data_IF_259222711231
#
_entry.id   IF_259222711231
#
_cell.length_a   1.000
_cell.length_b   1.000
_cell.length_c   1.000
_cell.angle_alpha   90.00
_cell.angle_beta   90.00
_cell.angle_gamma   90.00
#
_symmetry.space_group_name_H-M   'P 1'
#
loop_
_entity.id
_entity.type
_entity.pdbx_description
1 polymer ?
#
# COMPACT_ATOMS: atom_id res chain seq x y z
N UNK A 1 3.53 3.74 12.89
CA UNK A 1 2.33 4.58 12.00
C UNK A 1 1.92 5.75 12.96
N UNK A 2 1.37 7.00 12.28
CA UNK A 2 1.19 8.68 12.73
C UNK A 2 -0.58 8.11 12.44
N UNK A 3 -1.48 8.83 13.92
CA UNK A 3 -2.96 8.65 12.99
C UNK A 3 -3.59 7.64 12.19
N UNK A 4 -2.85 6.30 12.78
CA UNK A 4 -3.35 4.75 12.22
C UNK A 4 -5.23 4.62 12.96
N UNK A 5 -5.81 4.15 12.26
CA UNK A 5 -7.11 3.31 12.48
C UNK A 5 -6.98 1.83 11.94
N UNK A 6 -7.73 0.65 12.36
CA UNK A 6 -8.01 -0.61 11.50
C UNK A 6 -9.39 -0.83 12.26
N UNK A 7 -9.61 -2.40 11.31
CA UNK A 7 -10.97 -2.60 11.99
C UNK A 7 -10.88 -3.83 10.71
N UNK A 8 -12.78 -4.70 10.93
CA UNK A 8 -12.87 -5.21 10.16
C UNK A 8 -13.93 -5.02 9.31
N UNK A 9 -13.35 -5.29 7.78
CA UNK A 9 -14.68 -5.10 6.90
C UNK A 9 -15.19 -6.73 6.09
N UNK A 10 -16.15 -7.01 5.81
CA UNK A 10 -16.56 -8.19 4.80
C UNK A 10 -15.30 -9.23 5.14
N UNK A 11 -15.13 -9.16 6.68
CA UNK A 11 -14.16 -10.39 7.16
C UNK A 11 -12.72 -10.60 7.07
N UNK A 12 -12.56 -9.08 6.50
CA UNK A 12 -11.07 -8.74 6.20
C UNK A 12 -10.67 -7.54 6.86
N UNK A 13 -9.43 -7.72 7.74
CA UNK A 13 -8.78 -6.76 7.89
C UNK A 13 -8.28 -5.78 7.31
N UNK A 14 -8.32 -4.31 7.49
CA UNK A 14 -8.02 -3.07 7.07
C UNK A 14 -6.94 -2.27 7.52
N UNK A 15 -6.03 -1.46 7.19
CA UNK A 15 -5.35 -0.66 7.93
C UNK A 15 -5.54 0.78 6.92
N UNK A 16 -5.83 2.08 7.82
CA UNK A 16 -5.68 3.50 7.15
C UNK A 16 -4.91 4.63 8.50
N UNK A 17 -4.49 5.43 7.60
CA UNK A 17 -4.05 6.73 8.66
C UNK A 17 -4.95 7.52 7.98
N UNK A 18 -5.73 8.51 8.87
CA UNK A 18 -6.26 9.80 8.58
C UNK A 18 -5.05 11.06 8.72
N UNK A 19 -4.94 11.57 7.25
CA UNK A 19 -3.72 12.87 7.66
C UNK A 19 -2.57 12.14 8.02
N UNK A 20 -1.81 11.27 7.99
CA UNK A 20 -0.82 10.27 8.55
C UNK A 20 -0.53 9.28 7.71
N UNK A 21 0.13 8.40 8.29
CA UNK A 21 1.11 7.39 7.26
C UNK A 21 1.06 5.90 8.97
N UNK A 22 1.23 4.99 7.60
CA UNK A 22 1.92 3.44 8.44
C UNK A 22 2.72 2.56 7.68
N UNK A 23 3.57 1.93 7.87
CA UNK A 23 4.05 1.57 7.51
C UNK A 23 4.31 0.00 7.66
N UNK A 24 4.80 -1.29 7.07
CA UNK A 24 4.91 -2.10 7.49
C UNK A 24 6.91 -2.64 6.87
N UNK A 25 7.35 -3.56 7.74
CA UNK A 25 8.70 -4.40 7.07
C UNK A 25 8.44 -5.48 6.28
N UNK A 26 8.86 -5.57 4.93
CA UNK A 26 8.42 -6.64 4.09
C UNK A 26 9.19 -7.46 3.90
N UNK A 27 9.83 -8.84 3.78
CA UNK A 27 11.13 -9.56 2.86
C UNK A 27 10.77 -9.28 0.92
N UNK A 28 11.85 -8.93 0.53
CA UNK A 28 12.39 -8.86 -0.29
C UNK A 28 13.34 -9.71 -0.77
N UNK A 29 13.52 -10.10 -2.05
CA UNK A 29 14.54 -10.89 -2.53
C UNK A 29 15.80 -10.52 -3.22
N UNK A 30 17.17 -9.97 -2.75
CA UNK A 30 17.74 -9.29 -3.24
C UNK A 30 18.72 -9.03 -4.63
N UNK A 31 18.21 -10.30 -5.61
CA UNK A 31 18.27 -10.13 -6.69
C UNK A 31 17.35 -10.14 -7.98
N UNK A 32 16.43 -10.50 -7.22
CA UNK A 32 14.86 -10.54 -8.40
C UNK A 32 14.20 -9.06 -8.25
N UNK A 33 13.58 -9.10 -9.26
CA UNK A 33 12.38 -7.63 -9.61
C UNK A 33 11.26 -7.90 -8.51
N UNK A 34 11.00 -7.12 -7.69
CA UNK A 34 9.64 -7.21 -7.10
C UNK A 34 8.82 -6.92 -7.24
N UNK A 35 7.46 -6.55 -7.20
CA UNK A 35 6.06 -6.61 -7.22
C UNK A 35 5.78 -6.21 -5.68
N UNK A 36 5.07 -5.14 -5.36
CA UNK A 36 4.10 -4.80 -3.84
C UNK A 36 2.27 -5.12 -4.94
N UNK A 37 2.01 -6.34 -4.28
CA UNK A 37 0.34 -6.13 -4.26
C UNK A 37 -0.06 -5.59 -3.31
N UNK A 38 -1.37 -4.65 -3.20
CA UNK A 38 -2.13 -4.06 -2.33
C UNK A 38 -4.02 -4.56 -2.92
N UNK A 39 -4.51 -4.83 -1.98
CA UNK A 39 -5.88 -5.13 -1.68
C UNK A 39 -6.60 -3.86 -1.44
N UNK A 40 -7.41 -3.37 -2.26
CA UNK A 40 -8.40 -2.43 -1.53
C UNK A 40 -10.02 -2.54 -1.63
N UNK A 41 -10.48 -1.48 -1.11
CA UNK A 41 -12.02 -2.05 -1.07
C UNK A 41 -12.42 -0.92 -2.46
N UNK A 42 -13.72 -1.45 -3.61
CA UNK A 42 -13.61 -0.37 -4.45
C UNK A 42 -15.15 0.14 -4.40
N UNK A 43 -15.41 0.09 -2.96
CA UNK A 43 -16.35 1.31 -3.05
C UNK A 43 -15.89 2.44 -2.13
N UNK A 44 -14.31 1.98 -1.54
CA UNK A 44 -13.91 2.86 -0.97
C UNK A 44 -13.87 4.69 -1.74
N UNK A 45 -14.17 5.66 -0.80
CA UNK A 45 -14.02 7.07 -0.90
C UNK A 45 -14.28 8.00 -0.19
N UNK A 46 -14.16 9.47 -0.07
CA UNK A 46 -14.25 10.20 0.78
C UNK A 46 -12.02 10.87 0.95
N UNK A 47 -11.41 10.58 0.13
CA UNK A 47 -10.36 11.60 -0.02
C UNK A 47 -9.47 10.88 0.23
N UNK A 48 -9.63 9.90 -0.44
CA UNK A 48 -8.43 8.79 -0.09
C UNK A 48 -7.66 8.94 -1.16
N UNK A 49 -6.23 9.99 -0.98
CA UNK A 49 -5.15 9.89 -1.93
C UNK A 49 -3.92 10.22 -1.24
N UNK A 50 -2.81 9.20 -1.48
CA UNK A 50 -1.75 9.08 -0.70
C UNK A 50 -0.31 8.12 -1.75
N UNK A 51 0.67 8.79 -1.08
CA UNK A 51 1.75 7.77 -1.55
C UNK A 51 1.80 6.55 -1.34
N UNK A 52 2.64 5.98 -1.94
CA UNK A 52 3.72 4.30 -1.70
C UNK A 52 4.31 4.61 -2.12
N UNK A 53 5.08 4.31 -0.77
CA UNK A 53 6.92 4.75 -0.57
C UNK A 53 7.65 3.15 -0.16
N UNK A 54 8.45 2.86 -1.03
CA UNK A 54 9.56 2.05 -0.51
C UNK A 54 10.52 2.37 -0.35
N UNK A 55 11.74 1.39 0.83
CA UNK A 55 13.07 2.23 1.31
C UNK A 55 12.77 4.08 1.25
N UNK A 56 11.69 4.28 1.43
CA UNK A 56 11.22 5.99 1.29
C UNK A 56 11.36 6.26 0.04
N UNK A 57 11.41 6.29 -1.03
CA UNK A 57 10.86 6.68 -2.06
C UNK A 57 9.46 6.03 -2.76
N UNK A 58 8.98 6.92 -3.30
CA UNK A 58 7.94 7.19 -4.16
C UNK A 58 8.18 6.57 -5.05
N UNK A 59 7.08 5.19 -5.45
CA UNK A 59 7.03 4.59 -6.25
C UNK A 59 5.52 4.85 -7.07
N UNK A 60 4.80 4.99 -6.24
CA UNK A 60 3.02 5.46 -7.07
C UNK A 60 2.43 6.06 -5.99
N UNK A 61 1.43 6.81 -6.78
CA UNK A 61 0.39 7.69 -5.48
C UNK A 61 -1.08 6.99 -6.20
N UNK A 62 -1.44 6.82 -5.08
CA UNK A 62 -3.47 5.69 -5.14
C UNK A 62 -4.02 6.62 -4.84
N UNK A 63 -5.17 6.78 -5.74
CA UNK A 63 -6.40 7.33 -5.35
C UNK A 63 -7.54 6.54 -5.03
N UNK A 64 -8.57 6.04 -4.02
CA UNK A 64 -9.72 5.65 -3.98
C UNK A 64 -10.71 6.38 -4.15
N UNK A 65 -11.58 5.87 -4.90
CA UNK A 65 -12.84 7.10 -5.73
C UNK A 65 -13.55 6.27 -6.47
N UNK A 66 -14.23 5.15 -5.56
CA UNK A 66 -15.27 4.20 -6.09
C UNK A 66 -14.83 3.36 -7.64
N UNK A 67 -13.37 2.96 -7.36
CA UNK A 67 -12.91 2.51 -8.70
C UNK A 67 -13.42 1.06 -9.39
N UNK A 68 -14.12 0.40 -8.03
CA UNK A 68 -14.16 -0.87 -8.64
C UNK A 68 -15.55 -1.34 -7.24
N UNK A 69 -16.60 -0.46 -7.97
CA UNK A 69 -17.64 -0.70 -7.10
C UNK A 69 -17.96 -2.11 -6.26
N UNK A 70 -18.36 -2.86 -5.19
CA UNK A 70 -19.27 -3.85 -4.51
C UNK A 70 -17.90 -4.71 -4.25
N UNK A 71 -16.74 -4.39 -4.77
CA UNK A 71 -16.13 -5.45 -5.07
C UNK A 71 -14.14 -5.32 -4.52
N UNK A 72 -13.79 -6.35 -3.65
CA UNK A 72 -12.44 -5.93 -3.67
C UNK A 72 -11.36 -6.19 -4.56
N UNK A 73 -10.27 -5.57 -5.14
CA UNK A 73 -9.40 -5.18 -6.01
C UNK A 73 -8.01 -5.04 -5.44
N UNK A 74 -7.00 -5.80 -6.30
CA UNK A 74 -5.94 -5.64 -6.34
C UNK A 74 -5.27 -4.77 -7.12
N UNK A 75 -3.98 -3.93 -6.51
CA UNK A 75 -3.21 -3.32 -7.50
C UNK A 75 -1.45 -3.63 -7.29
N UNK A 76 -0.87 -3.86 -8.05
CA UNK A 76 0.21 -4.03 -8.31
C UNK A 76 0.81 -2.91 -8.65
N UNK A 77 2.14 -2.47 -8.08
CA UNK A 77 3.21 -1.67 -7.78
C UNK A 77 4.30 -1.89 -8.15
N UNK A 78 4.86 -1.85 -9.20
CA UNK A 78 6.26 -2.42 -9.59
C UNK A 78 7.31 -1.66 -8.45
N UNK A 79 8.49 -2.57 -7.66
CA UNK A 79 8.92 -1.81 -7.12
C UNK A 79 10.53 -1.52 -8.28
N UNK A 80 10.90 -0.35 -8.27
CA UNK A 80 12.35 -0.18 -9.07
C UNK A 80 13.37 -1.01 -8.60
N UNK A 81 14.25 -1.45 -9.12
CA UNK A 81 15.17 -2.37 -8.41
C UNK A 81 16.38 -2.16 -7.89
N UNK A 82 16.64 -0.76 -8.13
CA UNK A 82 17.65 -0.16 -7.16
C UNK A 82 17.49 -0.23 -5.18
N UNK A 83 15.80 0.05 -5.52
CA UNK A 83 15.17 -0.07 -3.64
C UNK A 83 15.18 -1.35 -3.20
N UNK A 84 15.53 -2.31 -3.82
CA UNK A 84 15.01 -4.12 -3.24
C UNK A 84 16.64 -4.43 -3.70
N UNK A 85 17.61 -4.23 -4.97
CA UNK A 85 18.91 -4.78 -4.74
C UNK A 85 19.70 -4.83 -3.75
N UNK A 86 20.57 -6.21 -3.68
CA UNK A 86 21.25 -6.35 -2.15
C UNK A 86 20.58 -6.35 -0.83
N UNK A 87 19.30 -5.99 -0.90
CA UNK A 87 18.32 -5.79 0.10
C UNK A 87 17.75 -7.38 0.90
N UNK A 88 17.21 -7.38 1.61
CA UNK A 88 16.58 -8.75 2.38
C UNK A 88 15.32 -8.37 2.97
N UNK A 89 15.13 -6.92 3.12
CA UNK A 89 14.01 -6.36 3.60
C UNK A 89 13.78 -4.83 3.26
N UNK A 90 12.77 -4.82 2.97
CA UNK A 90 12.37 -2.94 2.64
C UNK A 90 10.89 -2.72 3.53
N UNK A 91 11.58 -1.09 3.93
CA UNK A 91 10.07 -0.22 4.70
C UNK A 91 8.81 0.07 3.49
N UNK A 92 8.27 -0.85 3.31
CA UNK A 92 6.56 -0.41 2.47
C UNK A 92 6.04 0.90 3.54
N UNK A 93 5.54 1.94 2.77
CA UNK A 93 5.10 3.51 3.51
C UNK A 93 3.89 3.59 2.68
N UNK A 94 2.94 3.58 3.78
CA UNK A 94 1.44 4.51 2.98
C UNK A 94 1.54 5.92 3.67
N UNK A 95 1.55 6.92 2.86
CA UNK A 95 1.95 8.21 3.33
C UNK A 95 0.43 9.06 2.67
N UNK A 96 -0.18 9.80 3.19
CA UNK A 96 -1.67 10.40 2.79
C UNK A 96 -1.07 11.65 2.26
N UNK A 97 -2.03 12.27 1.24
CA UNK A 97 -1.68 13.66 0.35
C UNK A 97 -2.43 14.89 2.10
N UNK A 98 -1.96 15.68 2.11
CA UNK A 98 -2.25 17.13 3.11
C UNK A 98 -3.51 17.06 2.93
N UNK A 99 -4.37 16.79 4.32
CA UNK A 99 -5.82 16.37 4.29
C UNK A 99 -6.50 15.33 4.27
N UNK A 100 -5.99 14.93 3.75
CA UNK A 100 -5.93 13.38 2.70
C UNK A 100 -5.83 12.11 3.57
N UNK A 101 -6.63 10.36 3.73
CA UNK A 101 -6.20 9.63 4.09
C UNK A 101 -5.39 8.45 3.17
N UNK A 102 -4.36 7.92 4.03
CA UNK A 102 -3.88 6.99 3.31
C UNK A 102 -4.11 5.36 3.87
N UNK A 103 -4.52 4.32 3.01
CA UNK A 103 -5.16 3.02 2.77
C UNK A 103 -6.59 3.27 2.52
N UNK A 104 -7.17 2.21 3.29
CA UNK A 104 -8.51 0.97 3.14
C UNK A 104 -7.17 -0.19 2.95
N UNK A 105 -6.31 -0.40 2.67
CA UNK A 105 -5.08 -1.72 2.74
C UNK A 105 -5.82 -2.91 3.36
N UNK A 106 -6.62 -4.05 2.53
CA UNK A 106 -6.92 -4.83 3.00
C UNK A 106 -5.93 -5.88 2.79
N UNK A 107 -4.94 -6.01 2.33
CA UNK A 107 -3.94 -7.32 1.86
C UNK A 107 -2.50 -6.67 1.20
N UNK A 108 -1.75 -6.82 1.67
CA UNK A 108 -0.17 -5.95 0.93
C UNK A 108 0.61 -7.32 1.61
N UNK A 109 1.26 -7.99 0.29
CA UNK A 109 2.53 -8.49 -0.11
C UNK A 109 3.40 -8.64 -1.33
N UNK A 110 4.08 -9.05 -1.21
CA UNK A 110 5.47 -8.99 -1.78
C UNK A 110 5.31 -10.26 -2.83
N UNK A 111 5.42 -9.85 -4.20
CA UNK A 111 5.06 -10.87 -5.01
C UNK A 111 6.66 -10.92 -5.67
N UNK A 112 6.76 -12.30 -6.01
CA UNK A 112 8.02 -12.92 -7.49
C UNK A 112 7.56 -12.65 -9.05
N UNK A 113 8.04 -12.48 -9.52
CA UNK A 113 7.78 -12.75 -11.02
C UNK A 113 7.80 -14.24 -11.57
N UNK A 114 6.83 -14.23 -12.16
CA UNK A 114 6.32 -15.66 -12.91
C UNK A 114 7.75 -16.44 -13.36
#
# INVERSE_FOLDING_TARGET
GKQTSSGVFRNRNWRHAGRGWFSYTMKVLPDTPMTLLCTYWGSDAGGRTFDVLVAGSKIATQKLDRNRPGKFFDVEYEIPRELTRGQKTVTVRFEAHPGKMAGGVFDCVMLRPK
#
